data_IF_665085564021
#
_entry.id   IF_665085564021
#
_cell.length_a   1.000
_cell.length_b   1.000
_cell.length_c   1.000
_cell.angle_alpha   90.00
_cell.angle_beta   90.00
_cell.angle_gamma   90.00
#
_symmetry.space_group_name_H-M   'P 1'
#
loop_
_entity.id
_entity.type
_entity.pdbx_description
1 polymer ?
#
# COMPACT_ATOMS: atom_id res chain seq x y z
N UNK A 1 24.81 -3.37 3.07
CA UNK A 1 23.36 -4.28 3.06
C UNK A 1 23.57 -5.47 2.01
N UNK A 2 22.94 -6.71 2.02
CA UNK A 2 22.26 -6.42 0.73
C UNK A 2 21.01 -6.19 0.76
N UNK A 3 20.76 -5.61 -0.65
CA UNK A 3 19.30 -5.54 -1.07
C UNK A 3 18.28 -6.67 -1.00
N UNK A 4 16.85 -6.60 -0.28
CA UNK A 4 16.12 -7.17 0.22
C UNK A 4 15.52 -7.75 -1.05
N UNK A 5 15.40 -7.19 -2.19
CA UNK A 5 14.37 -7.30 -3.47
C UNK A 5 15.80 -7.03 -4.44
N UNK A 6 17.30 -7.81 -4.29
CA UNK A 6 18.30 -8.54 -5.37
C UNK A 6 17.42 -9.77 -6.20
N UNK A 7 16.24 -9.98 -5.94
CA UNK A 7 16.18 -11.35 -6.43
C UNK A 7 15.25 -11.38 -7.10
N UNK A 8 14.23 -9.86 -7.31
CA UNK A 8 13.12 -9.90 -7.64
C UNK A 8 13.51 -8.76 -9.36
N UNK A 9 13.15 -9.15 -10.45
CA UNK A 9 13.48 -7.89 -11.08
C UNK A 9 12.21 -7.39 -11.53
N UNK A 10 11.32 -7.34 -11.16
CA UNK A 10 10.10 -6.53 -10.79
C UNK A 10 10.17 -5.16 -10.33
N UNK A 11 11.47 -4.93 -9.34
CA UNK A 11 11.44 -4.42 -8.03
C UNK A 11 12.74 -3.57 -8.59
N UNK A 12 12.65 -2.26 -8.87
CA UNK A 12 14.07 -1.20 -9.22
C UNK A 12 14.77 -0.85 -7.69
N UNK A 13 15.35 -0.84 -6.99
CA UNK A 13 15.83 -0.30 -5.83
C UNK A 13 16.59 1.09 -6.50
N UNK A 14 16.25 2.70 -6.00
CA UNK A 14 16.80 3.24 -6.18
C UNK A 14 17.08 4.43 -4.59
N UNK A 15 18.13 5.08 -4.92
CA UNK A 15 19.21 5.64 -3.83
C UNK A 15 18.57 6.47 -3.04
N UNK A 16 18.05 7.31 -3.57
CA UNK A 16 17.38 8.91 -3.25
C UNK A 16 16.00 8.79 -3.83
N UNK A 17 15.17 9.80 -3.17
CA UNK A 17 13.78 10.68 -3.00
C UNK A 17 13.81 11.14 -4.98
N UNK A 18 14.69 11.53 -5.01
CA UNK A 18 15.09 12.67 -6.36
C UNK A 18 14.67 11.47 -7.60
N UNK A 19 15.79 10.12 -7.15
CA UNK A 19 15.86 9.07 -8.02
C UNK A 19 14.22 8.57 -7.92
N UNK A 20 13.23 8.14 -7.36
CA UNK A 20 12.41 7.78 -7.17
C UNK A 20 11.09 8.49 -7.71
N UNK A 21 11.43 9.74 -7.37
CA UNK A 21 10.46 10.84 -8.49
C UNK A 21 10.47 11.11 -10.03
N UNK A 22 11.74 10.89 -10.37
CA UNK A 22 12.43 11.16 -11.70
C UNK A 22 12.33 9.95 -12.55
N UNK A 23 12.45 8.31 -12.27
CA UNK A 23 12.30 7.24 -12.83
C UNK A 23 11.11 6.82 -13.15
N UNK A 24 11.28 6.10 -14.44
CA UNK A 24 10.38 6.01 -15.11
C UNK A 24 10.32 4.28 -14.97
N UNK A 25 8.69 3.33 -14.57
CA UNK A 25 8.56 2.42 -14.95
C UNK A 25 8.95 2.00 -16.28
N UNK A 26 9.63 0.41 -16.39
CA UNK A 26 10.39 -0.15 -17.59
C UNK A 26 9.87 -1.40 -17.29
N UNK A 27 9.60 -1.89 -18.81
CA UNK A 27 8.86 -2.89 -19.15
C UNK A 27 8.40 -3.88 -17.91
N UNK A 28 8.52 -4.62 -17.37
CA UNK A 28 7.86 -5.48 -16.27
C UNK A 28 8.08 -4.98 -14.61
N UNK A 29 8.28 -4.41 -14.87
CA UNK A 29 8.74 -3.69 -13.55
C UNK A 29 7.65 -2.56 -12.91
N UNK A 30 6.78 -3.32 -11.68
CA UNK A 30 5.73 -2.71 -10.92
C UNK A 30 5.85 -2.24 -9.65
N UNK A 31 7.58 -1.80 -9.00
CA UNK A 31 7.48 -1.34 -8.03
C UNK A 31 8.97 -0.26 -8.04
N UNK A 32 9.19 0.26 -7.66
CA UNK A 32 10.28 0.85 -7.28
C UNK A 32 10.68 1.25 -5.50
N UNK A 33 11.99 0.76 -4.84
CA UNK A 33 12.16 0.50 -3.58
C UNK A 33 12.83 1.95 -3.39
N UNK A 34 12.88 2.82 -2.32
CA UNK A 34 13.96 3.53 -2.07
C UNK A 34 14.27 2.81 -0.25
N UNK A 35 15.07 2.14 -0.46
CA UNK A 35 15.67 1.69 1.01
C UNK A 35 16.24 2.30 1.82
N UNK A 36 15.48 2.54 3.39
CA UNK A 36 16.12 3.59 4.00
C UNK A 36 16.61 3.30 5.44
N UNK A 37 17.81 3.08 5.73
CA UNK A 37 18.02 3.02 7.27
C UNK A 37 17.62 4.22 7.86
N UNK A 38 16.11 4.16 8.86
CA UNK A 38 15.64 5.44 9.30
C UNK A 38 15.96 5.75 10.52
N UNK A 39 16.73 6.44 11.00
CA UNK A 39 17.21 6.51 12.48
C UNK A 39 16.17 7.97 13.55
N UNK A 40 15.79 7.40 14.81
CA UNK A 40 14.97 7.63 15.42
C UNK A 40 13.94 6.39 16.57
N UNK A 41 12.91 7.21 16.66
CA UNK A 41 12.23 6.11 17.66
C UNK A 41 10.74 6.56 17.38
N UNK A 42 10.83 6.01 16.56
CA UNK A 42 8.94 5.97 15.64
C UNK A 42 7.78 5.21 16.61
N UNK A 43 8.66 3.82 17.74
CA UNK A 43 7.55 3.45 18.48
C UNK A 43 7.25 4.61 19.56
N UNK A 44 7.99 5.44 19.62
CA UNK A 44 7.44 6.48 21.21
C UNK A 44 6.86 7.49 20.41
N UNK A 45 6.26 7.70 19.04
CA UNK A 45 5.13 8.55 18.52
C UNK A 45 4.14 7.70 18.18
N UNK A 46 3.97 6.02 17.59
CA UNK A 46 3.25 5.37 17.84
C UNK A 46 2.39 5.28 19.14
N UNK A 47 3.41 5.00 20.03
CA UNK A 47 2.56 4.92 21.62
C UNK A 47 2.23 5.95 21.94
N UNK A 48 2.46 7.92 21.98
CA UNK A 48 2.15 8.35 22.16
C UNK A 48 0.88 9.04 21.52
N UNK A 49 0.64 8.67 20.13
CA UNK A 49 -0.89 8.80 19.58
C UNK A 49 -2.01 8.77 20.03
N UNK A 50 -3.01 9.04 20.13
CA UNK A 50 -4.30 8.00 20.28
C UNK A 50 -4.74 7.42 18.84
N UNK A 51 -5.16 6.45 19.16
CA UNK A 51 -5.83 5.30 17.91
C UNK A 51 -7.72 5.43 18.27
N UNK A 52 -8.28 6.38 17.25
CA UNK A 52 -9.34 6.91 17.18
C UNK A 52 -10.50 5.77 16.95
N UNK A 53 -9.96 4.72 15.92
CA UNK A 53 -10.39 4.02 14.79
C UNK A 53 -9.52 3.03 14.59
N UNK A 54 -9.78 1.93 13.70
CA UNK A 54 -8.92 0.89 13.26
C UNK A 54 -7.87 1.55 12.50
N UNK A 55 -8.26 2.82 11.84
CA UNK A 55 -7.26 3.42 10.79
C UNK A 55 -7.91 4.93 11.09
N UNK A 56 -6.57 5.52 11.46
CA UNK A 56 -6.92 6.87 12.32
C UNK A 56 -5.59 7.68 11.61
N UNK A 57 -6.41 8.72 11.01
CA UNK A 57 -5.71 9.86 10.43
C UNK A 57 -4.58 10.66 11.02
N UNK A 58 -3.78 10.88 10.99
CA UNK A 58 -2.53 11.56 11.99
C UNK A 58 -2.45 13.17 11.20
N UNK A 59 -2.84 14.03 12.01
CA UNK A 59 -2.80 15.76 11.28
C UNK A 59 -1.53 16.02 11.48
N UNK A 60 -0.40 17.01 11.25
CA UNK A 60 0.30 17.38 11.67
C UNK A 60 0.81 17.77 12.73
N UNK A 61 -0.35 19.03 13.16
CA UNK A 61 -0.84 19.40 14.10
C UNK A 61 -0.63 18.16 15.01
N UNK A 62 -1.68 17.32 15.14
CA UNK A 62 -1.86 16.24 16.40
C UNK A 62 -0.27 15.84 16.58
N UNK A 63 1.09 15.36 15.69
CA UNK A 63 2.04 14.71 15.29
C UNK A 63 3.15 16.05 15.98
N UNK A 64 2.91 17.34 15.83
CA UNK A 64 3.88 18.32 16.40
C UNK A 64 3.49 18.28 17.93
N UNK A 65 2.15 18.08 18.46
CA UNK A 65 1.58 18.37 19.79
C UNK A 65 2.64 17.33 20.52
N UNK A 66 2.95 16.09 20.27
CA UNK A 66 3.60 15.18 21.28
C UNK A 66 4.75 15.62 21.86
N UNK A 67 5.10 15.56 23.25
CA UNK A 67 6.11 15.52 23.84
C UNK A 67 7.04 14.32 23.74
N UNK A 68 8.03 14.81 22.93
CA UNK A 68 8.68 13.61 22.51
C UNK A 68 10.20 13.59 23.15
N UNK A 69 11.13 12.26 23.24
CA UNK A 69 12.60 12.28 23.66
C UNK A 69 13.29 12.84 22.66
N UNK A 70 14.48 13.07 22.56
CA UNK A 70 15.50 13.31 21.79
C UNK A 70 15.54 12.45 20.21
N UNK A 71 14.98 11.15 20.26
CA UNK A 71 14.90 10.12 19.32
C UNK A 71 13.91 10.36 19.15
N UNK A 72 12.50 10.58 19.54
CA UNK A 72 11.33 10.99 19.25
C UNK A 72 11.27 11.88 18.34
N UNK A 73 11.96 13.32 18.56
CA UNK A 73 11.80 14.40 17.49
C UNK A 73 12.18 14.14 16.65
N UNK A 74 13.55 13.12 16.34
CA UNK A 74 14.59 13.26 15.40
C UNK A 74 13.16 12.03 14.37
N UNK A 75 12.71 10.97 14.55
CA UNK A 75 11.83 10.48 14.10
C UNK A 75 10.59 10.98 13.58
N UNK A 76 10.01 12.08 14.10
CA UNK A 76 9.18 12.96 13.82
C UNK A 76 9.44 14.10 12.67
N UNK A 77 11.11 14.66 12.52
CA UNK A 77 11.35 15.13 11.91
C UNK A 77 11.62 14.37 10.10
N UNK A 78 11.73 13.18 10.63
CA UNK A 78 12.26 12.34 9.08
C UNK A 78 10.59 12.21 8.64
N UNK A 79 9.76 12.06 9.64
CA UNK A 79 7.82 12.15 8.78
C UNK A 79 7.83 13.02 8.43
N UNK A 80 7.68 14.51 8.69
CA UNK A 80 7.62 15.73 8.44
C UNK A 80 8.19 16.06 7.13
N UNK A 81 9.50 15.44 6.98
CA UNK A 81 10.40 15.64 5.63
C UNK A 81 10.11 15.28 4.58
N UNK A 82 9.36 13.76 5.09
CA UNK A 82 8.60 12.66 3.41
C UNK A 82 7.79 13.57 3.02
N UNK A 83 6.56 13.99 4.26
CA UNK A 83 5.09 14.15 3.99
C UNK A 83 5.52 15.92 3.15
N UNK A 84 6.36 16.94 3.51
CA UNK A 84 7.18 17.82 2.79
C UNK A 84 7.15 17.36 1.29
N UNK A 85 8.68 16.85 1.46
CA UNK A 85 8.85 16.30 -0.05
C UNK A 85 7.82 15.84 -1.23
N UNK A 86 6.89 14.77 -0.38
CA UNK A 86 5.96 14.52 -0.94
C UNK A 86 4.86 15.61 -2.23
N UNK A 87 4.83 16.53 -1.09
CA UNK A 87 3.38 17.51 -1.54
C UNK A 87 4.53 18.68 -2.08
N UNK A 88 5.86 18.46 -2.11
CA UNK A 88 6.25 19.34 -2.60
C UNK A 88 6.40 19.31 -4.49
N UNK A 89 6.37 17.92 -4.42
CA UNK A 89 6.27 17.10 -5.62
C UNK A 89 5.07 17.09 -6.45
N UNK A 90 4.28 17.79 -5.56
CA UNK A 90 2.47 17.77 -6.16
C UNK A 90 1.53 16.44 -5.30
N UNK A 91 2.15 15.53 -4.42
CA UNK A 91 1.25 14.05 -4.23
C UNK A 91 0.27 15.17 -3.07
N UNK A 92 -0.54 14.24 -2.52
CA UNK A 92 -1.28 14.61 -1.42
C UNK A 92 -1.10 13.71 -0.24
N UNK A 93 -0.18 13.68 0.70
CA UNK A 93 0.40 12.55 1.19
C UNK A 93 -0.84 12.42 2.41
N UNK A 94 -1.07 11.49 3.07
CA UNK A 94 -1.96 11.48 4.37
C UNK A 94 -0.92 10.72 5.09
N UNK A 95 -1.06 10.63 6.81
CA UNK A 95 -0.27 9.75 7.46
C UNK A 95 -1.33 9.19 8.47
N UNK A 96 -1.45 8.01 8.76
CA UNK A 96 -2.17 6.65 9.54
C UNK A 96 -1.63 6.39 10.36
N UNK A 97 -2.19 5.94 11.66
CA UNK A 97 -2.02 5.26 12.27
C UNK A 97 -2.86 4.11 12.42
N UNK A 98 -2.23 2.62 11.88
CA UNK A 98 -3.37 1.94 11.56
C UNK A 98 -3.34 0.35 12.63
N UNK A 99 -4.07 -0.13 13.20
CA UNK A 99 -4.30 -1.19 13.92
C UNK A 99 -4.69 -2.08 12.98
N UNK A 100 -5.55 -2.47 12.27
CA UNK A 100 -6.41 -3.34 11.46
C UNK A 100 -6.61 -2.94 10.62
N UNK A 101 -6.64 -3.21 9.18
CA UNK A 101 -8.36 -3.38 7.82
C UNK A 101 -8.94 -3.97 8.48
N UNK A 102 -10.35 -3.79 8.35
CA UNK A 102 -11.41 -4.69 8.21
C UNK A 102 -11.16 -5.95 7.19
N UNK A 103 -12.66 -6.44 8.02
CA UNK A 103 -12.12 -8.14 6.96
C UNK A 103 -13.19 -7.82 6.42
N UNK A 104 -13.38 -8.61 4.98
CA UNK A 104 -14.82 -8.76 4.24
C UNK A 104 -15.28 -10.53 4.28
N UNK A 105 -15.58 -10.72 4.80
CA UNK A 105 -16.31 -12.14 4.91
C UNK A 105 -18.09 -12.13 4.27
N UNK A 106 -18.35 -11.94 3.58
CA UNK A 106 -19.10 -11.73 2.70
C UNK A 106 -19.12 -12.69 1.97
N UNK A 107 -18.10 -12.94 1.50
CA UNK A 107 -17.79 -14.29 0.16
C UNK A 107 -16.82 -15.06 0.78
N UNK A 108 -17.38 -16.02 1.28
CA UNK A 108 -16.61 -17.54 2.17
C UNK A 108 -15.67 -18.01 1.12
N UNK A 109 -15.40 -17.83 -0.58
CA UNK A 109 -14.80 -18.43 -1.43
C UNK A 109 -13.57 -17.95 -2.01
N UNK A 110 -13.95 -16.41 -1.59
CA UNK A 110 -13.05 -15.34 -2.92
C UNK A 110 -13.00 -14.22 -1.43
N UNK A 111 -11.81 -13.73 -1.22
CA UNK A 111 -11.40 -12.66 -0.21
C UNK A 111 -10.94 -11.18 -0.81
N UNK A 112 -12.16 -10.54 -0.71
CA UNK A 112 -12.31 -8.94 -1.18
C UNK A 112 -11.62 -7.77 -0.47
N UNK A 113 -11.15 -8.34 0.94
CA UNK A 113 -10.18 -6.91 1.64
C UNK A 113 -9.13 -7.15 1.40
N UNK A 114 -8.41 -6.45 1.87
CA UNK A 114 -6.45 -5.55 1.95
C UNK A 114 -5.71 -6.76 2.35
N UNK A 115 -6.30 -7.58 2.63
CA UNK A 115 -5.39 -8.46 2.97
C UNK A 115 -4.87 -10.00 2.53
N UNK A 116 -6.08 -10.12 0.85
CA UNK A 116 -5.66 -10.42 -0.13
C UNK A 116 -4.43 -9.61 -1.04
N UNK A 117 -4.00 -10.70 -1.58
CA UNK A 117 -2.88 -9.36 -2.67
C UNK A 117 -4.02 -8.92 -3.65
N UNK A 118 -4.04 -8.24 -4.06
CA UNK A 118 -4.34 -6.59 -5.31
C UNK A 118 -3.29 -6.10 -6.01
N UNK A 119 -4.10 -5.80 -7.04
CA UNK A 119 -3.35 -4.49 -7.03
C UNK A 119 -4.47 -3.07 -7.21
N UNK A 120 -3.90 -2.07 -6.69
CA UNK A 120 -4.33 -0.79 -6.42
C UNK A 120 -5.41 -0.23 -7.42
N UNK A 121 -6.21 -0.35 -7.50
CA UNK A 121 -7.17 0.43 -8.88
C UNK A 121 -7.89 1.55 -8.84
N UNK A 122 -7.19 2.77 -10.29
CA UNK A 122 -7.01 3.90 -10.20
C UNK A 122 -8.15 4.36 -11.73
N UNK A 123 -8.71 5.26 -11.46
CA UNK A 123 -9.32 5.34 -13.09
C UNK A 123 -8.39 6.44 -13.80
N UNK A 124 -7.23 6.72 -13.34
CA UNK A 124 -6.45 7.26 -14.12
C UNK A 124 -5.07 6.64 -13.82
N UNK A 125 -4.00 7.35 -14.88
CA UNK A 125 -3.03 5.98 -14.49
C UNK A 125 -2.48 7.07 -13.36
N UNK A 126 -1.48 6.33 -12.52
CA UNK A 126 -0.98 7.28 -11.04
C UNK A 126 -0.03 6.53 -10.16
N UNK A 127 0.82 6.75 -9.80
CA UNK A 127 1.91 6.37 -8.88
C UNK A 127 1.08 6.23 -7.34
N UNK A 128 1.58 5.33 -6.44
CA UNK A 128 1.28 5.23 -5.14
C UNK A 128 2.39 5.22 -4.35
N UNK A 129 2.47 6.17 -3.44
CA UNK A 129 3.61 6.23 -2.95
C UNK A 129 3.08 5.91 -1.02
N UNK A 130 4.04 4.41 -0.55
CA UNK A 130 4.07 3.92 0.49
C UNK A 130 5.47 4.01 1.33
N UNK A 131 4.63 4.01 2.71
CA UNK A 131 5.93 4.13 3.73
C UNK A 131 5.96 4.05 5.01
N UNK A 132 6.11 3.00 4.97
CA UNK A 132 5.96 2.16 6.99
C UNK A 132 6.93 2.56 7.67
N UNK A 133 6.38 3.23 8.45
CA UNK A 133 7.98 3.94 9.79
C UNK A 133 7.90 2.79 10.96
N UNK A 134 6.81 2.43 11.22
CA UNK A 134 6.62 1.33 12.61
C UNK A 134 5.42 0.08 12.09
N UNK A 135 6.23 -1.20 12.65
CA UNK A 135 5.05 -2.46 12.03
C UNK A 135 5.62 -3.37 11.24
N UNK A 136 4.67 -3.67 10.39
CA UNK A 136 5.18 -3.88 9.02
C UNK A 136 4.65 -3.44 8.22
N UNK A 137 5.30 -3.83 7.05
CA UNK A 137 5.12 -3.51 6.03
C UNK A 137 4.09 -4.11 4.89
N UNK A 138 4.13 -3.18 3.32
CA UNK A 138 3.10 -4.10 2.49
C UNK A 138 3.78 -5.04 2.04
N UNK A 139 3.12 -6.58 2.04
CA UNK A 139 3.78 -7.85 0.98
C UNK A 139 3.66 -7.23 -0.22
N UNK A 140 5.09 -7.75 -1.10
CA UNK A 140 4.90 -7.61 -2.61
C UNK A 140 5.37 -8.90 -3.38
N UNK A 141 4.73 -9.31 -3.96
CA UNK A 141 4.75 -10.63 -4.87
C UNK A 141 5.10 -10.45 -6.13
N UNK A 142 5.60 -11.15 -6.60
CA UNK A 142 6.14 -11.18 -8.20
C UNK A 142 4.58 -11.98 -8.90
N UNK A 143 4.63 -11.28 -10.45
CA UNK A 143 3.14 -11.97 -10.65
C UNK A 143 3.30 -12.76 -11.29
N UNK A 144 4.63 -13.56 -11.69
CA UNK A 144 4.70 -15.26 -12.10
C UNK A 144 4.44 -16.16 -10.65
N UNK A 145 4.52 -15.37 -9.85
CA UNK A 145 3.68 -15.52 -8.30
C UNK A 145 2.32 -16.18 -7.89
N UNK A 146 1.22 -15.49 -9.01
CA UNK A 146 -0.02 -15.14 -8.16
C UNK A 146 -0.94 -15.04 -9.90
N UNK A 147 -2.16 -15.41 -9.52
CA UNK A 147 -2.91 -16.08 -10.41
C UNK A 147 -4.13 -14.71 -10.20
N UNK A 148 -4.75 -13.90 -11.27
CA UNK A 148 -6.08 -13.28 -10.66
C UNK A 148 -7.09 -14.08 -10.85
N UNK A 149 -8.07 -13.81 -9.50
CA UNK A 149 -8.72 -14.65 -9.16
C UNK A 149 -9.95 -15.30 -10.23
N UNK A 150 -10.19 -13.98 -11.30
CA UNK A 150 -11.26 -14.24 -11.85
C UNK A 150 -10.96 -15.14 -13.22
N UNK A 151 -9.74 -15.49 -13.03
CA UNK A 151 -9.41 -16.71 -14.12
C UNK A 151 -9.24 -17.91 -13.56
N UNK A 152 -9.38 -18.42 -12.44
CA UNK A 152 -9.38 -19.30 -11.80
C UNK A 152 -10.98 -20.25 -11.97
N UNK A 153 -11.48 -21.48 -13.04
CA UNK A 153 -12.55 -21.66 -13.14
C UNK A 153 -13.83 -22.14 -11.66
N UNK A 154 -13.16 -22.28 -10.98
CA UNK A 154 -13.92 -22.70 -9.52
C UNK A 154 -14.94 -21.72 -9.30
N UNK A 155 -13.63 -20.41 -8.76
CA UNK A 155 -13.92 -19.14 -8.74
C UNK A 155 -14.88 -18.51 -9.35
N UNK A 156 -14.62 -18.33 -10.36
CA UNK A 156 -15.75 -18.31 -11.62
C UNK A 156 -16.96 -18.44 -11.62
N UNK A 157 -17.11 -19.56 -11.61
CA UNK A 157 -18.56 -20.43 -11.60
C UNK A 157 -18.96 -20.23 -10.13
N UNK A 158 -18.88 -19.75 -9.45
CA UNK A 158 -19.28 -18.96 -7.91
C UNK A 158 -19.81 -17.89 -8.15
N UNK A 159 -18.62 -17.04 -8.71
CA UNK A 159 -19.10 -15.50 -9.22
C UNK A 159 -20.15 -15.56 -10.31
N UNK A 160 -20.50 -16.32 -10.81
CA UNK A 160 -21.54 -16.72 -12.00
C UNK A 160 -22.88 -17.07 -10.95
N UNK A 161 -22.77 -17.93 -9.86
CA UNK A 161 -24.37 -17.93 -9.66
C UNK A 161 -24.67 -17.14 -8.69
N UNK A 162 -23.46 -15.93 -8.25
CA UNK A 162 -24.18 -14.34 -7.61
C UNK A 162 -24.63 -13.89 -8.62
N UNK A 163 -24.30 -13.31 -9.57
CA UNK A 163 -24.39 -13.09 -10.71
C UNK A 163 -25.77 -12.90 -10.96
N UNK A 164 -26.76 -11.64 -11.08
CA UNK A 164 -28.31 -12.08 -11.95
C UNK A 164 -28.26 -11.19 -12.64
N UNK A 165 -27.77 -10.57 -13.77
CA UNK A 165 -27.94 -9.74 -14.99
C UNK A 165 -27.47 -11.21 -15.97
N UNK A 166 -27.72 -10.38 -16.83
CA UNK A 166 -27.84 -10.62 -18.71
C UNK A 166 -26.29 -11.25 -18.44
N UNK A 167 -25.99 -12.53 -19.30
CA UNK A 167 -24.91 -13.50 -19.11
C UNK A 167 -23.96 -12.59 -20.39
N UNK A 168 -24.26 -11.86 -21.21
CA UNK A 168 -23.42 -11.12 -22.17
C UNK A 168 -23.00 -9.70 -21.51
N UNK A 169 -23.24 -9.58 -20.17
CA UNK A 169 -22.43 -8.35 -19.36
C UNK A 169 -21.86 -9.02 -17.90
N UNK A 170 -21.52 -10.60 -17.90
CA UNK A 170 -21.02 -11.08 -16.87
C UNK A 170 -19.36 -10.82 -16.81
N UNK A 171 -18.95 -10.98 -18.02
CA UNK A 171 -17.00 -10.16 -18.01
C UNK A 171 -17.23 -9.12 -17.50
N UNK A 172 -18.07 -7.91 -17.72
CA UNK A 172 -18.02 -6.48 -17.23
C UNK A 172 -18.22 -6.59 -15.95
N UNK A 173 -18.86 -7.29 -15.44
CA UNK A 173 -19.55 -7.96 -13.87
C UNK A 173 -17.78 -7.72 -13.19
N UNK A 174 -17.47 -9.16 -14.31
CA UNK A 174 -15.87 -9.57 -12.91
C UNK A 174 -15.30 -8.17 -13.32
N UNK A 175 -14.93 -7.97 -14.57
CA UNK A 175 -13.86 -6.58 -14.28
C UNK A 175 -14.35 -5.29 -13.69
N UNK A 176 -15.05 -5.19 -13.32
CA UNK A 176 -15.78 -4.41 -12.59
C UNK A 176 -15.47 -4.33 -11.03
N UNK A 177 -15.92 -5.71 -10.62
CA UNK A 177 -15.97 -5.98 -8.70
C UNK A 177 -14.88 -6.51 -8.57
N UNK A 178 -14.00 -7.52 -9.55
CA UNK A 178 -12.90 -8.48 -8.65
C UNK A 178 -11.65 -8.50 -9.64
N UNK A 179 -11.78 -7.55 -10.69
CA UNK A 179 -10.28 -7.54 -11.76
C UNK A 179 -9.10 -7.86 -10.79
N UNK A 180 -8.94 -6.59 -10.13
CA UNK A 180 -8.37 -6.21 -9.24
C UNK A 180 -7.43 -7.43 -8.10
N UNK A 181 -8.34 -8.73 -8.27
CA UNK A 181 -8.05 -9.62 -6.75
C UNK A 181 -7.19 -10.42 -7.36
N UNK A 182 -6.18 -11.07 -6.55
CA UNK A 182 -4.61 -11.80 -7.23
C UNK A 182 -4.77 -13.05 -6.08
#
# INVERSE_FOLDING_TARGET
MKNPFSDNPQIEVVSSFSELINSNFQADMNAMCWHRNLAGDFKEIVAKLELKENITEVSIEDLLALQLSEKGNLAREIILKDIQQLTDFGASPSLNLLKCYERDEELDFISTDVYSFHIDRSPIETDTFLCTYYGAASDIVANDQVEQKILIPEIREQLKKLYDGPEAEFETFLEEYFFDLH
#
